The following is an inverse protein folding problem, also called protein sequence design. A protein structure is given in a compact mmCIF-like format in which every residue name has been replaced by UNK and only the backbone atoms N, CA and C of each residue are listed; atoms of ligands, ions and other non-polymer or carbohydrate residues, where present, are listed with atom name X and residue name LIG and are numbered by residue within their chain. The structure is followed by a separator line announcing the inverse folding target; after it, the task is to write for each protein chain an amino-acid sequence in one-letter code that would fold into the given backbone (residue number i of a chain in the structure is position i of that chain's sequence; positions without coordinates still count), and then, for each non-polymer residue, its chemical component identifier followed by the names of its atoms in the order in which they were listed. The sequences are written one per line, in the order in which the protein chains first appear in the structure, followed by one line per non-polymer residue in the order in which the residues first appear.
data_IF_612794522960
#
_entry.id   IF_612794522960
#
_cell.length_a   1.000
_cell.length_b   1.000
_cell.length_c   1.000
_cell.angle_alpha   90.00
_cell.angle_beta   90.00
_cell.angle_gamma   90.00
#
_symmetry.space_group_name_H-M   'P 1'
#
loop_
_entity.id
_entity.type
_entity.pdbx_description
1 polymer ?
#
# COMPACT_ATOMS: atom_id res chain seq x y z
N UNK A 1 -48.87 -5.96 34.61
CA UNK A 1 -48.44 -6.34 33.34
C UNK A 1 -48.13 -4.55 32.48
N UNK A 2 -46.76 -4.97 32.70
CA UNK A 2 -46.43 -3.11 32.15
C UNK A 2 -46.29 -2.10 31.26
N UNK A 3 -47.16 -1.67 30.86
CA UNK A 3 -46.92 -0.98 29.72
C UNK A 3 -45.68 -0.46 29.03
N UNK A 4 -44.72 -0.12 29.32
CA UNK A 4 -43.40 0.43 29.33
C UNK A 4 -42.46 -0.72 28.70
N UNK A 5 -43.10 -1.70 29.08
CA UNK A 5 -41.91 -2.68 28.58
C UNK A 5 -42.62 -3.20 27.32
N UNK A 6 -43.78 -2.66 27.05
CA UNK A 6 -44.32 -3.05 25.36
C UNK A 6 -43.80 -1.99 24.68
N UNK A 7 -43.79 -0.38 24.83
CA UNK A 7 -42.97 0.50 24.06
C UNK A 7 -41.67 0.77 23.66
N UNK A 8 -40.58 -0.58 24.50
CA UNK A 8 -39.85 -0.36 24.27
C UNK A 8 -39.29 -2.11 23.13
N UNK A 9 -40.36 -3.20 23.41
CA UNK A 9 -39.76 -3.64 22.43
C UNK A 9 -40.15 -3.71 21.13
N UNK A 10 -41.49 -2.82 20.79
CA UNK A 10 -42.09 -2.35 19.63
C UNK A 10 -41.05 -1.01 18.81
N UNK A 11 -40.20 0.07 19.96
CA UNK A 11 -39.02 0.74 19.15
C UNK A 11 -38.33 0.19 18.73
N UNK A 12 -37.48 -1.17 19.80
CA UNK A 12 -36.60 -1.72 19.28
C UNK A 12 -36.60 -2.59 18.08
N UNK A 13 -37.67 -3.30 17.80
CA UNK A 13 -38.22 -3.88 16.57
C UNK A 13 -38.38 -2.89 15.32
N UNK A 14 -38.75 -1.80 15.39
CA UNK A 14 -39.40 -0.79 14.03
C UNK A 14 -37.46 -0.14 14.19
N UNK A 15 -36.69 -0.14 15.24
CA UNK A 15 -34.72 0.18 14.71
C UNK A 15 -34.63 -0.75 13.85
N UNK A 16 -34.55 -1.52 14.17
CA UNK A 16 -34.13 -3.12 14.01
C UNK A 16 -34.26 -2.75 12.39
N UNK A 17 -35.45 -2.88 12.29
CA UNK A 17 -36.48 -3.35 10.89
C UNK A 17 -35.63 -2.24 9.84
N UNK A 18 -35.22 -0.33 10.40
CA UNK A 18 -34.84 0.75 10.06
C UNK A 18 -33.27 0.36 9.43
N UNK A 19 -32.79 -0.28 10.44
CA UNK A 19 -31.38 -0.76 9.83
C UNK A 19 -31.19 -2.48 8.93
N UNK A 20 -31.93 -3.12 8.89
CA UNK A 20 -32.31 -4.09 8.38
C UNK A 20 -32.58 -3.52 6.84
N UNK A 21 -33.49 -2.60 6.34
CA UNK A 21 -33.39 -1.96 5.15
C UNK A 21 -32.36 -0.96 4.00
N UNK A 22 -31.70 -0.60 5.54
CA UNK A 22 -30.60 -0.27 5.36
C UNK A 22 -29.36 -0.48 4.53
N UNK A 23 -29.26 -2.05 4.71
CA UNK A 23 -28.07 -2.74 4.63
C UNK A 23 -28.66 -3.40 2.81
N UNK A 24 -29.36 -3.51 2.35
CA UNK A 24 -30.11 -4.39 1.76
C UNK A 24 -29.94 -3.52 -0.20
N UNK A 25 -29.61 -2.14 -0.30
CA UNK A 25 -29.58 -1.60 -0.72
C UNK A 25 -28.01 -1.58 -1.71
N UNK A 26 -26.95 -2.00 -1.03
CA UNK A 26 -25.71 -1.26 -1.41
C UNK A 26 -25.11 -3.08 -2.14
N UNK A 27 -25.57 -3.99 -1.76
CA UNK A 27 -24.94 -5.06 -3.18
C UNK A 27 -24.67 -5.54 -3.93
N UNK A 28 -25.57 -4.58 -4.93
CA UNK A 28 -25.47 -4.70 -6.31
C UNK A 28 -24.69 -3.69 -6.74
N UNK A 29 -24.47 -2.68 -5.70
CA UNK A 29 -23.61 -1.86 -6.49
C UNK A 29 -21.88 -2.13 -6.21
N UNK A 30 -21.51 -3.59 -5.77
CA UNK A 30 -20.47 -4.04 -5.55
C UNK A 30 -20.65 -5.18 -6.32
N UNK A 31 -20.99 -5.40 -7.30
CA UNK A 31 -21.59 -6.86 -8.17
C UNK A 31 -20.39 -6.53 -9.18
N UNK A 32 -18.93 -6.23 -8.78
CA UNK A 32 -17.90 -5.76 -9.53
C UNK A 32 -17.06 -6.86 -10.47
N UNK A 33 -16.86 -7.15 -11.67
CA UNK A 33 -15.94 -8.34 -12.15
C UNK A 33 -14.38 -7.87 -12.14
N UNK A 34 -14.16 -8.62 -11.25
CA UNK A 34 -11.99 -8.62 -11.63
C UNK A 34 -11.74 -8.62 -12.87
N UNK A 35 -11.17 -7.56 -13.31
CA UNK A 35 -10.16 -7.66 -14.62
C UNK A 35 -8.99 -7.72 -14.21
N UNK A 36 -7.66 -8.62 -15.38
CA UNK A 36 -6.98 -8.65 -15.31
C UNK A 36 -5.38 -7.59 -15.50
N UNK A 37 -4.66 -7.80 -14.33
CA UNK A 37 -3.23 -6.95 -14.58
C UNK A 37 -3.09 -6.33 -15.89
N UNK A 38 -2.60 -7.09 -16.68
CA UNK A 38 -2.55 -6.89 -17.98
C UNK A 38 -3.65 -5.87 -19.13
N UNK A 39 -5.42 -5.86 -18.92
CA UNK A 39 -6.41 -5.03 -19.30
C UNK A 39 -6.18 -3.71 -18.64
N UNK A 40 -5.75 -3.16 -17.27
CA UNK A 40 -6.19 -2.30 -16.58
C UNK A 40 -4.92 -1.53 -16.28
N UNK A 41 -3.64 -2.27 -15.58
CA UNK A 41 -2.70 -1.65 -15.30
C UNK A 41 -1.51 -2.20 -15.81
N UNK A 42 0.06 -0.99 -15.53
CA UNK A 42 1.05 -1.81 -15.84
C UNK A 42 2.28 -0.67 -13.99
N UNK A 43 3.28 -1.64 -14.57
CA UNK A 43 4.27 -1.33 -13.74
C UNK A 43 4.56 0.18 -13.86
N UNK A 44 4.53 0.50 -12.59
CA UNK A 44 4.72 1.83 -12.59
C UNK A 44 6.78 2.19 -12.21
N UNK A 45 7.04 1.18 -11.28
CA UNK A 45 8.12 1.24 -10.75
C UNK A 45 8.76 -0.12 -10.23
N UNK A 46 10.06 -0.77 -10.59
CA UNK A 46 10.65 -2.04 -10.01
C UNK A 46 9.62 -3.21 -9.98
N UNK A 47 9.35 -3.85 -11.54
CA UNK A 47 8.96 -4.51 -11.81
C UNK A 47 9.39 -6.24 -11.81
N UNK A 48 10.22 -6.06 -11.34
CA UNK A 48 11.00 -7.10 -10.51
C UNK A 48 10.71 -7.53 -9.36
N UNK A 49 9.77 -6.77 -8.43
CA UNK A 49 9.09 -6.58 -7.38
C UNK A 49 7.63 -6.89 -7.71
N UNK A 50 6.76 -7.40 -8.41
CA UNK A 50 5.70 -7.36 -9.03
C UNK A 50 5.43 -8.92 -9.20
N UNK A 51 5.22 -9.76 -8.81
CA UNK A 51 4.43 -10.62 -8.76
C UNK A 51 3.23 -10.89 -9.16
N UNK A 52 2.43 -11.36 -10.72
CA UNK A 52 1.32 -12.02 -10.84
C UNK A 52 1.14 -13.42 -10.68
N UNK A 53 0.06 -13.49 -10.33
CA UNK A 53 -0.68 -14.84 -10.66
C UNK A 53 -1.20 -15.13 -11.82
N UNK A 54 -0.82 -16.53 -11.70
CA UNK A 54 -1.21 -17.31 -13.14
C UNK A 54 -2.34 -16.96 -14.06
N UNK A 55 -3.80 -16.53 -14.02
CA UNK A 55 -4.31 -16.20 -13.90
C UNK A 55 -4.41 -14.50 -14.52
N UNK A 56 -3.56 -13.65 -14.07
CA UNK A 56 -3.72 -12.53 -14.04
C UNK A 56 -4.72 -11.76 -12.99
N UNK A 57 -5.10 -12.40 -12.23
CA UNK A 57 -6.29 -11.33 -11.25
C UNK A 57 -5.90 -10.94 -10.23
N UNK A 58 -4.71 -11.66 -9.59
CA UNK A 58 -4.39 -11.27 -8.17
C UNK A 58 -2.29 -10.38 -8.95
N UNK A 59 -1.98 -9.49 -7.72
CA UNK A 59 -0.58 -9.28 -7.77
C UNK A 59 -0.41 -9.02 -6.65
N UNK A 60 1.43 -9.40 -6.35
CA UNK A 60 2.09 -8.99 -5.40
C UNK A 60 3.02 -8.31 -5.12
N UNK A 61 2.37 -7.01 -4.57
CA UNK A 61 3.97 -5.73 -5.06
C UNK A 61 4.97 -6.44 -3.77
N UNK A 62 6.03 -5.57 -3.73
CA UNK A 62 7.33 -6.41 -2.68
C UNK A 62 8.38 -5.22 -2.42
N UNK A 63 8.57 -4.99 -1.22
CA UNK A 63 9.25 -4.34 -0.29
C UNK A 63 10.77 -5.16 -0.39
N UNK A 64 11.53 -4.78 -0.29
CA UNK A 64 13.73 -5.47 0.44
C UNK A 64 13.79 -4.41 0.02
N UNK A 65 15.70 -4.67 0.37
CA UNK A 65 16.95 -3.58 0.31
C UNK A 65 17.05 -2.60 -0.92
N UNK A 66 16.43 -3.07 -2.29
CA UNK A 66 16.59 -2.55 -3.40
C UNK A 66 15.56 -1.87 -3.56
N UNK A 67 14.53 -1.97 -3.51
CA UNK A 67 13.48 -1.36 -3.61
C UNK A 67 12.02 -1.66 -3.40
N UNK A 68 11.01 -0.65 -3.36
CA UNK A 68 9.35 -1.33 -3.10
C UNK A 68 9.08 -1.80 -4.56
N UNK A 69 7.65 -1.31 -4.60
CA UNK A 69 6.90 -1.67 -5.89
C UNK A 69 5.81 -1.12 -6.21
N UNK A 70 5.53 -0.61 -6.95
CA UNK A 70 3.70 -0.12 -7.41
C UNK A 70 3.56 -0.48 -8.95
N UNK A 71 2.27 -0.11 -9.24
CA UNK A 71 1.71 -0.62 -10.50
C UNK A 71 0.22 0.88 -10.64
N UNK A 72 0.07 1.41 -11.92
CA UNK A 72 -0.96 2.44 -12.17
C UNK A 72 -1.58 2.06 -13.38
N UNK A 73 -2.86 2.56 -13.28
CA UNK A 73 -3.94 2.07 -14.49
C UNK A 73 -3.42 2.57 -15.43
N UNK A 74 -3.78 1.75 -16.54
CA UNK A 74 -3.35 2.24 -17.99
C UNK A 74 -3.64 3.53 -18.31
N UNK A 75 -5.05 3.52 -17.95
CA UNK A 75 -6.11 5.28 -18.30
C UNK A 75 -6.27 6.04 -17.21
N UNK A 76 -6.37 7.01 -17.65
CA UNK A 76 -7.12 7.92 -16.90
C UNK A 76 -8.17 8.40 -16.60
N UNK A 77 -8.92 8.69 -15.38
CA UNK A 77 -10.24 8.45 -15.22
C UNK A 77 -11.19 9.94 -15.14
N UNK A 78 -12.05 10.30 -15.77
CA UNK A 78 -12.59 11.50 -14.80
C UNK A 78 -13.26 11.76 -13.86
N UNK A 79 -13.64 10.34 -13.54
CA UNK A 79 -14.61 10.13 -12.51
C UNK A 79 -15.01 8.59 -12.09
N UNK A 80 -14.96 7.55 -11.19
CA UNK A 80 -15.43 5.89 -10.93
C UNK A 80 -15.09 5.39 -9.62
N UNK A 81 -15.86 4.39 -9.78
CA UNK A 81 -15.70 3.15 -8.58
C UNK A 81 -14.11 2.64 -8.86
N UNK A 82 -13.12 2.90 -8.30
CA UNK A 82 -11.96 2.45 -7.85
C UNK A 82 -12.12 1.70 -6.69
N UNK A 83 -11.64 0.16 -7.15
CA UNK A 83 -11.89 -1.04 -6.11
C UNK A 83 -10.65 -2.40 -6.36
N UNK A 84 -9.92 -2.54 -5.07
CA UNK A 84 -9.13 -3.78 -5.13
C UNK A 84 -9.34 -4.44 -3.35
N UNK A 85 -9.46 -5.67 -3.93
CA UNK A 85 -9.38 -6.37 -2.66
C UNK A 85 -8.05 -7.06 -2.62
N UNK A 86 -7.71 -6.23 -1.16
CA UNK A 86 -6.26 -6.10 -0.58
C UNK A 86 -5.86 -6.88 0.88
N UNK A 87 -4.93 -7.15 0.78
CA UNK A 87 -4.56 -8.54 1.82
C UNK A 87 -3.40 -7.65 2.44
N UNK A 88 -2.83 -7.16 3.63
CA UNK A 88 -2.06 -6.71 4.39
C UNK A 88 -0.83 -7.43 4.51
N UNK A 89 0.57 -7.15 4.67
CA UNK A 89 1.58 -8.00 5.11
C UNK A 89 1.69 -7.97 6.41
N UNK A 90 1.66 -9.37 7.18
CA UNK A 90 1.64 -9.73 8.48
C UNK A 90 2.51 -9.59 9.18
N UNK A 91 2.57 -9.82 10.64
CA UNK A 91 4.30 -9.96 11.52
C UNK A 91 4.73 -8.45 11.61
N UNK A 92 6.17 -8.00 11.56
CA UNK A 92 6.25 -6.49 11.77
C UNK A 92 6.14 -5.65 10.10
N UNK A 93 5.47 -4.84 10.36
CA UNK A 93 5.41 -3.86 9.39
C UNK A 93 5.43 -2.83 9.57
N UNK A 94 6.23 -2.31 10.88
CA UNK A 94 6.58 -0.92 11.01
C UNK A 94 7.77 -0.33 9.95
N UNK A 95 7.05 1.06 9.65
CA UNK A 95 8.35 1.64 8.86
C UNK A 95 7.47 1.48 7.40
N UNK A 96 6.65 0.59 6.99
CA UNK A 96 5.86 0.01 5.45
C UNK A 96 4.69 1.06 5.17
N UNK A 97 4.66 1.27 4.40
CA UNK A 97 3.60 1.78 3.79
C UNK A 97 2.61 1.35 2.58
N UNK A 98 2.13 1.10 2.60
CA UNK A 98 0.90 0.25 1.22
C UNK A 98 -0.02 1.24 0.89
N UNK A 99 -0.04 1.31 0.17
CA UNK A 99 -0.92 3.09 -0.60
C UNK A 99 -1.96 2.06 -1.82
N UNK A 100 -3.18 2.45 -1.91
CA UNK A 100 -4.07 2.34 -2.95
C UNK A 100 -4.54 4.00 -3.19
N UNK A 101 -4.45 4.68 -4.04
CA UNK A 101 -4.73 5.69 -4.46
C UNK A 101 -4.93 6.52 -5.72
N UNK A 102 -6.03 7.53 -5.77
CA UNK A 102 -6.10 8.07 -7.78
C UNK A 102 -5.32 9.57 -7.36
N UNK A 103 -4.61 9.15 -8.35
CA UNK A 103 -3.78 11.01 -8.71
C UNK A 103 -3.24 11.32 -10.13
N UNK A 104 -2.97 12.73 -10.07
CA UNK A 104 -2.29 12.96 -11.36
C UNK A 104 -1.03 14.07 -11.67
N UNK A 105 -0.44 13.30 -10.23
CA UNK A 105 1.02 13.85 -9.92
C UNK A 105 1.81 13.52 -11.00
N UNK A 106 1.65 13.00 -11.92
CA UNK A 106 2.61 12.51 -12.91
C UNK A 106 2.60 13.37 -14.45
N UNK A 107 1.66 13.68 -14.36
CA UNK A 107 1.04 15.00 -15.23
C UNK A 107 0.97 16.41 -14.91
N UNK A 108 0.68 16.73 -13.45
CA UNK A 108 0.49 17.91 -13.00
C UNK A 108 1.37 18.30 -11.45
N UNK A 109 2.44 17.81 -11.73
CA UNK A 109 3.49 18.19 -10.51
C UNK A 109 3.22 19.28 -9.35
N UNK A 110 2.81 20.06 -9.93
CA UNK A 110 2.37 21.05 -8.63
C UNK A 110 1.01 21.68 -8.14
N UNK A 111 0.04 21.42 -9.22
CA UNK A 111 -1.30 21.41 -8.72
C UNK A 111 -1.75 20.10 -9.28
N UNK A 112 -1.58 18.83 -8.47
CA UNK A 112 -2.05 17.77 -8.57
C UNK A 112 -3.75 17.35 -7.84
N UNK A 113 -4.26 16.58 -8.58
CA UNK A 113 -5.48 15.98 -7.65
C UNK A 113 -5.00 14.84 -7.23
N UNK A 114 -5.62 14.15 -5.84
CA UNK A 114 -5.04 13.27 -5.19
C UNK A 114 -6.39 12.55 -4.01
N UNK A 115 -6.34 11.24 -4.14
CA UNK A 115 -7.39 10.39 -3.17
C UNK A 115 -6.55 9.47 -2.87
N UNK A 116 -6.62 9.41 -1.35
CA UNK A 116 -5.44 8.00 -0.90
C UNK A 116 -6.12 7.39 0.39
N UNK A 117 -6.62 6.06 -0.08
CA UNK A 117 -5.87 5.13 1.13
C UNK A 117 -4.28 4.45 1.49
N UNK A 118 -3.99 4.93 2.33
CA UNK A 118 -2.30 4.53 3.36
C UNK A 118 -2.77 3.64 4.58
N UNK A 119 -1.89 2.41 4.19
CA UNK A 119 -1.74 1.54 5.45
C UNK A 119 -0.59 1.39 5.93
N UNK A 120 -0.89 2.29 7.54
CA UNK A 120 0.71 2.34 7.99
C UNK A 120 0.86 1.21 9.25
N UNK A 121 1.88 0.25 8.40
CA UNK A 121 2.46 -0.68 9.34
C UNK A 121 3.10 -0.57 11.00
N UNK A 122 3.03 -1.35 11.43
CA UNK A 122 3.43 -1.39 12.50
C UNK A 122 3.96 -2.58 13.32
N UNK A 123 4.57 -2.67 14.65
CA UNK A 123 4.97 -3.72 15.32
C UNK A 123 4.78 -4.82 15.42
N UNK A 124 5.41 -5.85 15.43
CA UNK A 124 4.45 -7.03 15.71
C UNK A 124 3.27 -6.91 16.86
N UNK A 125 2.21 -7.23 16.70
CA UNK A 125 1.55 -7.89 17.51
C UNK A 125 0.66 -6.48 17.66
N UNK A 126 0.60 -5.30 16.72
CA UNK A 126 -0.05 -4.15 17.10
C UNK A 126 -0.97 -4.15 15.68
N UNK A 127 -1.78 -3.67 16.03
CA UNK A 127 -2.83 -3.25 14.91
C UNK A 127 -2.35 -2.72 13.51
N UNK A 128 -2.83 -2.97 12.39
CA UNK A 128 -2.22 -1.90 10.99
C UNK A 128 -3.41 -0.35 11.67
N UNK A 129 -2.95 0.59 10.92
CA UNK A 129 -3.68 1.92 11.13
C UNK A 129 -3.75 2.19 9.59
N UNK A 130 -4.87 3.12 9.31
CA UNK A 130 -4.64 3.40 8.09
C UNK A 130 -5.43 5.08 7.87
N UNK A 131 -5.41 5.62 6.78
CA UNK A 131 -5.33 6.82 6.93
C UNK A 131 -6.02 7.28 5.43
N UNK A 132 -7.02 8.10 5.13
CA UNK A 132 -7.81 8.92 3.71
C UNK A 132 -7.04 9.95 3.88
N UNK A 133 -6.58 10.51 3.12
CA UNK A 133 -6.93 12.11 2.31
C UNK A 133 -7.25 12.16 0.95
N UNK A 134 -7.63 13.53 0.90
CA UNK A 134 -7.85 14.28 -0.31
C UNK A 134 -6.75 15.30 -0.62
N UNK A 135 -6.96 15.69 -2.02
CA UNK A 135 -5.59 17.05 -2.38
C UNK A 135 -6.67 17.14 -3.84
N UNK A 136 -7.12 18.65 -3.54
CA UNK A 136 -7.98 18.95 -5.31
C UNK A 136 -6.46 20.52 -5.61
N UNK A 137 -6.50 20.27 -6.75
CA UNK A 137 -5.37 21.57 -7.13
C UNK A 137 -4.45 21.73 -6.65
N UNK A 138 -3.20 20.86 -6.00
CA UNK A 138 -2.52 21.21 -5.43
C UNK A 138 -2.17 21.39 -3.97
N UNK A 139 -3.26 21.60 -3.57
CA UNK A 139 -3.53 22.05 -2.12
C UNK A 139 -2.87 20.96 -1.00
N UNK A 140 -1.84 20.76 -1.25
CA UNK A 140 -0.95 19.91 -0.68
C UNK A 140 -0.38 20.59 0.68
N UNK A 141 -0.01 21.98 1.34
CA UNK A 141 0.15 22.74 1.97
C UNK A 141 -0.91 22.22 3.26
N UNK A 142 -2.09 21.95 3.02
CA UNK A 142 -3.11 21.34 4.37
C UNK A 142 -3.35 20.09 4.14
N UNK A 143 -2.93 19.09 5.10
CA UNK A 143 -3.61 17.89 4.76
C UNK A 143 -4.63 17.84 5.24
N UNK A 144 -5.78 17.02 5.06
CA UNK A 144 -7.18 16.57 5.02
C UNK A 144 -7.27 14.98 5.37
N UNK A 145 -6.57 14.56 6.19
CA UNK A 145 -6.19 13.14 6.81
C UNK A 145 -7.23 12.65 8.24
N UNK A 146 -7.90 11.98 7.47
CA UNK A 146 -8.60 10.74 8.73
C UNK A 146 -7.86 9.64 9.11
N UNK A 147 -8.15 9.12 9.97
CA UNK A 147 -7.43 8.22 10.51
C UNK A 147 -7.97 7.14 11.95
N UNK A 148 -8.05 6.17 11.29
CA UNK A 148 -8.83 4.71 11.53
C UNK A 148 -8.44 3.87 12.22
N UNK A 149 -8.75 2.50 12.65
CA UNK A 149 -8.38 1.39 13.11
C UNK A 149 -9.38 0.40 12.07
N UNK A 150 -9.10 -0.63 11.74
CA UNK A 150 -9.91 -1.72 11.30
C UNK A 150 -10.63 -2.66 12.08
N UNK A 151 -12.12 -2.92 11.87
CA UNK A 151 -12.63 -3.58 13.25
C UNK A 151 -12.42 -5.45 12.85
N UNK A 152 -11.30 -5.37 12.13
CA UNK A 152 -10.69 -6.87 11.63
C UNK A 152 -9.13 -6.64 11.35
N UNK A 153 -8.41 -7.77 11.59
CA UNK A 153 -7.03 -8.22 10.90
C UNK A 153 -6.81 -8.05 9.70
N UNK A 154 -6.20 -7.18 8.92
CA UNK A 154 -5.98 -6.85 7.20
C UNK A 154 -4.86 -7.46 6.55
N UNK A 155 -4.05 -8.20 7.72
CA UNK A 155 -3.29 -8.91 7.63
C UNK A 155 -3.55 -10.52 7.08
N UNK A 156 -4.68 -10.90 7.80
CA UNK A 156 -5.42 -12.72 7.62
C UNK A 156 -5.96 -12.73 6.30
N UNK A 157 -6.82 -11.78 6.03
CA UNK A 157 -7.92 -11.67 4.97
C UNK A 157 -7.78 -11.03 3.62
N UNK A 158 -8.30 -11.11 3.06
CA UNK A 158 -8.47 -10.33 1.54
C UNK A 158 -9.60 -9.20 2.25
N UNK A 159 -9.58 -7.77 2.09
CA UNK A 159 -10.51 -6.70 2.23
C UNK A 159 -10.72 -5.85 1.21
N UNK A 160 -12.10 -5.32 0.85
CA UNK A 160 -12.00 -4.48 -0.38
C UNK A 160 -11.89 -3.35 0.08
N UNK A 161 -11.13 -2.24 -0.62
CA UNK A 161 -11.15 -0.87 -0.42
C UNK A 161 -11.40 0.06 -1.53
N UNK A 162 -12.63 0.58 -1.52
CA UNK A 162 -12.76 1.33 -2.64
C UNK A 162 -12.93 2.66 -2.79
N UNK A 163 -12.70 4.13 -3.40
CA UNK A 163 -12.87 5.01 -3.50
C UNK A 163 -14.03 5.38 -4.69
N UNK A 164 -15.29 5.55 -4.51
CA UNK A 164 -15.83 6.23 -5.35
C UNK A 164 -15.88 7.39 -5.79
N UNK A 165 -15.50 8.14 -6.85
CA UNK A 165 -15.17 9.51 -6.96
C UNK A 165 -16.48 10.10 -7.91
N UNK A 166 -17.06 10.92 -8.41
CA UNK A 166 -17.93 11.50 -8.90
C UNK A 166 -18.04 13.07 -8.58
N UNK A 167 -18.52 13.78 -9.85
CA UNK A 167 -18.55 15.28 -9.61
C UNK A 167 -19.24 15.66 -8.44
N UNK A 168 -20.04 15.06 -7.54
CA UNK A 168 -20.48 15.53 -6.35
C UNK A 168 -20.27 15.28 -5.07
N UNK A 169 -19.78 14.02 -5.12
CA UNK A 169 -19.16 13.67 -3.88
C UNK A 169 -18.10 12.34 -4.65
N UNK A 170 -17.33 12.42 -3.13
CA UNK A 170 -15.96 10.85 -3.07
C UNK A 170 -16.76 10.32 -1.52
N UNK A 171 -16.70 8.97 -1.84
CA UNK A 171 -16.64 7.93 -0.73
C UNK A 171 -15.26 6.75 -0.74
N UNK A 172 -14.70 6.78 0.43
CA UNK A 172 -14.47 5.82 0.88
C UNK A 172 -15.05 4.62 1.55
N UNK A 173 -14.77 3.58 0.97
CA UNK A 173 -15.25 2.43 1.65
C UNK A 173 -13.91 1.13 2.10
N UNK A 174 -14.90 0.33 3.28
CA UNK A 174 -13.87 -0.53 3.53
C UNK A 174 -14.88 -1.74 3.75
N UNK A 175 -14.76 -2.54 2.92
CA UNK A 175 -16.06 -3.77 2.57
C UNK A 175 -16.82 -2.76 1.77
N UNK A 176 -18.47 -2.96 1.99
CA UNK A 176 -19.65 -2.48 1.64
C UNK A 176 -19.89 -1.18 2.32
N UNK A 177 -19.00 -1.19 3.76
CA UNK A 177 -19.46 0.13 5.02
C UNK A 177 -18.35 1.41 4.23
N UNK A 178 -19.48 2.26 4.02
CA UNK A 178 -18.87 4.04 3.92
C UNK A 178 -18.08 4.13 5.09
N UNK A 179 -16.60 4.89 5.44
CA UNK A 179 -16.26 5.16 6.30
C UNK A 179 -15.36 6.55 6.17
N UNK A 180 -15.96 7.19 4.99
CA UNK A 180 -15.87 8.50 4.95
C UNK A 180 -16.33 8.92 3.92
N UNK A 181 -17.41 10.18 3.56
CA UNK A 181 -18.33 10.81 2.48
C UNK A 181 -17.44 12.67 2.69
N UNK A 182 -17.36 12.58 1.47
CA UNK A 182 -16.70 14.06 1.51
C UNK A 182 -17.68 14.83 0.05
N UNK A 183 -19.01 15.17 0.58
CA UNK A 183 -19.92 16.06 -0.41
C UNK A 183 -19.21 17.42 -0.91
N UNK A 184 -19.33 17.50 -2.17
CA UNK A 184 -18.64 19.29 -2.59
C UNK A 184 -19.73 19.79 -2.75
N UNK A 185 -18.96 21.13 -2.32
CA UNK A 185 -20.09 22.37 -2.03
C UNK A 185 -18.92 23.08 -2.57
N UNK A 186 -19.59 24.74 -2.66
CA UNK A 186 -19.09 25.68 -3.78
C UNK A 186 -17.66 26.53 -2.73
N UNK A 187 -18.12 26.02 -1.04
CA UNK A 187 -16.60 26.68 -0.69
C UNK A 187 -15.43 25.72 -0.96
N UNK A 188 -15.35 24.61 -1.26
CA UNK A 188 -14.53 23.94 -1.10
C UNK A 188 -13.40 24.43 -3.02
N UNK A 189 -14.22 25.08 -3.30
CA UNK A 189 -13.33 25.74 -4.78
C UNK A 189 -12.00 24.77 -5.34
N UNK A 190 -11.05 25.03 -5.76
CA UNK A 190 -9.96 23.90 -5.94
C UNK A 190 -9.99 22.69 -5.29
N UNK A 191 -10.07 22.72 -3.94
CA UNK A 191 -9.90 21.57 -3.11
C UNK A 191 -10.25 20.40 -3.14
N UNK A 192 -11.52 20.18 -4.01
CA UNK A 192 -12.26 18.85 -4.73
C UNK A 192 -11.80 18.66 -5.87
N UNK A 193 -11.09 17.60 -6.25
CA UNK A 193 -10.83 16.95 -7.15
C UNK A 193 -11.29 17.16 -8.78
N UNK A 194 -11.10 17.65 -9.62
CA UNK A 194 -11.73 17.92 -10.54
C UNK A 194 -10.48 17.57 -12.29
N UNK A 195 -9.92 17.35 -12.40
CA UNK A 195 -8.85 16.53 -13.33
C UNK A 195 -8.97 15.42 -13.13
N UNK A 196 -8.91 14.46 -14.58
CA UNK A 196 -8.53 13.04 -14.48
C UNK A 196 -7.56 12.55 -13.83
N UNK A 197 -7.42 11.55 -13.28
CA UNK A 197 -6.81 10.95 -12.23
C UNK A 197 -6.82 9.29 -12.45
N UNK A 198 -5.62 8.69 -12.61
CA UNK A 198 -5.03 7.33 -12.66
C UNK A 198 -5.12 6.69 -11.15
N UNK A 199 -5.47 5.29 -11.28
CA UNK A 199 -5.56 4.61 -10.01
C UNK A 199 -3.70 4.01 -10.10
N UNK A 200 -3.40 4.09 -9.03
CA UNK A 200 -1.88 3.92 -8.09
C UNK A 200 -2.24 2.53 -7.04
N UNK A 201 -1.30 1.70 -7.33
CA UNK A 201 -0.92 0.71 -5.06
C UNK A 201 0.83 0.88 -5.85
N UNK A 202 0.92 1.14 -4.28
CA UNK A 202 2.57 1.11 -4.18
C UNK A 202 2.91 0.62 -2.77
N UNK A 203 4.07 0.18 -2.63
CA UNK A 203 4.62 -0.44 -1.10
C UNK A 203 6.23 0.19 -1.00
N UNK A 204 6.15 1.22 -0.18
CA UNK A 204 7.65 1.70 -0.14
C UNK A 204 7.82 1.88 1.66
N UNK A 205 9.03 1.95 2.00
CA UNK A 205 9.53 2.47 3.33
C UNK A 205 9.43 3.81 3.27
N UNK A 206 8.75 4.09 4.77
CA UNK A 206 8.67 5.23 5.13
C UNK A 206 8.79 5.56 6.21
N UNK A 207 10.22 5.03 6.98
CA UNK A 207 10.54 4.92 8.48
C UNK A 207 10.54 5.66 8.66
N UNK A 208 10.83 7.07 8.12
CA UNK A 208 10.71 8.29 8.92
C UNK A 208 9.68 9.07 9.77
N UNK A 209 8.40 8.31 9.49
CA UNK A 209 7.17 8.81 10.27
C UNK A 209 6.23 7.67 10.33
N UNK A 210 5.79 6.76 9.44
CA UNK A 210 4.81 5.82 9.13
C UNK A 210 4.50 5.41 10.79
N UNK A 211 5.40 4.56 11.58
CA UNK A 211 5.34 3.99 12.69
C UNK A 211 5.55 5.03 14.02
N UNK A 212 4.49 5.23 14.86
CA UNK A 212 5.08 5.53 15.95
C UNK A 212 5.92 7.46 15.16
N UNK A 213 5.24 8.24 14.53
CA UNK A 213 6.31 9.18 14.22
C UNK A 213 7.77 8.40 13.51
N UNK A 214 8.39 7.67 13.29
CA UNK A 214 9.19 7.41 13.02
C UNK A 214 10.09 6.65 13.83
N UNK A 215 9.53 6.06 14.98
CA UNK A 215 10.50 5.66 15.87
C UNK A 215 10.91 4.44 15.34
N UNK A 216 9.89 3.12 15.34
CA UNK A 216 10.10 2.32 14.09
C UNK A 216 10.34 1.93 13.05
N UNK A 217 11.51 1.81 12.32
CA UNK A 217 11.70 1.49 10.67
C UNK A 217 11.24 0.30 10.16
N UNK A 218 11.59 0.35 9.34
CA UNK A 218 11.54 -1.67 8.40
C UNK A 218 12.60 -2.05 8.60
N UNK A 219 12.32 -3.16 8.80
CA UNK A 219 13.08 -4.25 9.51
C UNK A 219 13.12 -5.40 8.53
N UNK A 220 14.72 -4.78 7.04
CA UNK A 220 14.61 -5.46 6.36
C UNK A 220 15.73 -7.29 6.49
N UNK A 221 15.64 -7.75 7.37
CA UNK A 221 15.56 -9.44 7.89
C UNK A 221 14.55 -10.27 7.77
N UNK A 222 13.45 -9.21 8.04
CA UNK A 222 11.98 -10.00 8.10
C UNK A 222 11.11 -9.61 6.36
N UNK A 223 11.84 -9.44 5.25
CA UNK A 223 11.19 -9.57 4.14
C UNK A 223 10.51 -10.43 4.01
N UNK A 224 9.01 -9.58 2.81
CA UNK A 224 8.34 -10.73 2.33
C UNK A 224 8.94 -11.67 1.84
N UNK A 225 9.20 -12.95 2.15
CA UNK A 225 9.98 -14.20 1.02
C UNK A 225 9.38 -13.69 -0.06
N UNK A 226 10.52 -13.61 -0.50
CA UNK A 226 10.57 -13.99 -2.50
C UNK A 226 10.10 -14.95 -2.74
N UNK A 227 9.47 -15.30 -3.70
CA UNK A 227 9.17 -16.93 -4.26
C UNK A 227 10.43 -17.62 -4.58
N UNK A 228 10.87 -18.46 -3.80
CA UNK A 228 12.01 -19.08 -3.79
C UNK A 228 12.67 -19.54 -5.25
N UNK A 229 13.69 -19.00 -5.39
CA UNK A 229 14.04 -19.02 -6.46
C UNK A 229 14.43 -20.63 -6.72
N UNK A 230 13.54 -21.43 -7.43
CA UNK A 230 13.58 -22.78 -7.84
C UNK A 230 14.68 -23.07 -8.92
N UNK A 231 16.04 -23.18 -7.77
CA UNK A 231 16.74 -23.23 -8.25
C UNK A 231 16.81 -24.67 -9.82
N UNK A 232 16.10 -24.08 -10.82
CA UNK A 232 16.15 -25.38 -11.60
C UNK A 232 17.25 -26.58 -11.70
N UNK A 233 17.35 -27.64 -10.91
CA UNK A 233 18.43 -28.42 -10.74
C UNK A 233 19.32 -28.63 -12.34
N UNK A 234 18.69 -28.78 -13.53
CA UNK A 234 19.09 -28.55 -14.79
C UNK A 234 19.67 -27.87 -14.99
N UNK A 235 19.87 -26.34 -14.75
CA UNK A 235 20.34 -24.97 -15.40
C UNK A 235 21.34 -25.26 -14.48
N UNK A 236 21.35 -25.49 -12.84
CA UNK A 236 22.68 -25.39 -12.33
C UNK A 236 23.91 -26.52 -12.47
N UNK A 237 23.06 -27.63 -13.61
CA UNK A 237 24.68 -28.08 -14.36
C UNK A 237 25.05 -27.30 -15.39
N UNK A 238 24.49 -26.84 -16.56
CA UNK A 238 24.47 -25.96 -17.04
C UNK A 238 25.69 -24.78 -16.85
N UNK A 239 25.53 -24.62 -16.14
CA UNK A 239 26.41 -23.17 -15.13
C UNK A 239 27.81 -23.78 -14.66
N UNK A 240 27.56 -25.03 -14.11
CA UNK A 240 28.92 -25.97 -13.77
C UNK A 240 29.80 -26.21 -14.77
N UNK A 241 29.91 -26.56 -16.13
CA UNK A 241 30.39 -26.74 -17.29
C UNK A 241 30.67 -25.65 -18.02
N UNK A 242 29.66 -24.67 -18.10
CA UNK A 242 30.06 -23.13 -19.12
C UNK A 242 30.57 -21.82 -18.33
N UNK A 243 30.65 -21.75 -16.94
CA UNK A 243 31.28 -21.15 -16.18
C UNK A 243 32.52 -20.71 -15.50
N UNK A 244 33.42 -21.99 -15.71
CA UNK A 244 34.72 -21.66 -15.20
C UNK A 244 35.19 -20.78 -16.14
N UNK A 245 35.77 -19.77 -15.21
CA UNK A 245 36.86 -18.62 -15.47
C UNK A 245 38.35 -18.89 -15.70
N UNK A 246 38.49 -19.18 -17.19
CA UNK A 246 40.30 -19.69 -16.73
C UNK A 246 41.14 -18.02 -15.90
N UNK A 247 42.02 -19.37 -15.50
CA UNK A 247 42.77 -18.51 -14.10
C UNK A 247 43.45 -17.24 -14.27
N UNK A 248 43.02 -16.90 -15.21
CA UNK A 248 43.69 -15.58 -15.82
C UNK A 248 43.60 -14.15 -15.48
N UNK A 249 42.78 -14.25 -14.36
CA UNK A 249 42.28 -12.84 -13.88
C UNK A 249 41.94 -12.79 -12.45
N UNK A 250 43.06 -13.38 -11.57
CA UNK A 250 43.49 -13.12 -10.40
C UNK A 250 44.42 -12.23 -10.09
N UNK A 251 44.20 -10.91 -10.42
CA UNK A 251 44.89 -9.80 -10.32
C UNK A 251 44.15 -8.53 -9.14
N UNK A 252 45.00 -8.76 -8.12
CA UNK A 252 45.50 -7.26 -7.75
C UNK A 252 44.19 -6.75 -7.10
N UNK A 253 43.42 -6.61 -6.25
CA UNK A 253 43.51 -5.61 -4.77
C UNK A 253 43.67 -5.99 -3.65
N UNK A 254 44.52 -5.68 -3.14
CA UNK A 254 45.65 -5.95 -2.15
C UNK A 254 45.69 -6.02 -0.88
N UNK A 255 45.00 -7.05 0.30
CA UNK A 255 45.35 -6.61 1.75
C UNK A 255 46.61 -6.53 1.82
N UNK A 256 47.21 -5.11 2.56
CA UNK A 256 48.21 -5.04 2.89
C UNK A 256 48.25 -5.09 4.80
N UNK A 257 49.36 -5.87 5.39
CA UNK A 257 49.85 -6.50 6.47
C UNK A 257 49.91 -5.53 7.84
N UNK A 258 48.95 -5.82 8.94
CA UNK A 258 49.84 -4.82 10.18
C UNK A 258 50.95 -5.41 10.51
N UNK A 259 52.09 -4.20 10.45
CA UNK A 259 53.01 -4.88 10.71
C UNK A 259 52.84 -4.21 12.53
N UNK A 260 53.55 -4.49 13.19
CA UNK A 260 54.16 -4.52 15.15
C UNK A 260 55.36 -4.09 15.10
N UNK A 261 55.10 -2.48 15.64
CA UNK A 261 56.31 -2.15 15.83
C UNK A 261 56.73 -2.01 17.47
N UNK A 262 57.21 -2.63 18.07
CA UNK A 262 57.66 -2.33 19.64
C UNK A 262 58.66 -1.41 19.85
N UNK A 263 58.05 -0.33 20.99
CA UNK A 263 59.72 0.98 21.03
C UNK A 263 61.02 0.78 21.50
N UNK A 264 61.91 1.58 21.30
CA UNK A 264 63.11 1.74 21.87
C UNK A 264 63.60 2.70 21.17
N UNK A 265 64.68 3.82 21.67
CA UNK A 265 65.21 4.61 22.98
C UNK A 265 65.56 5.30 22.58
N UNK A 266 65.81 6.82 22.94
CA UNK A 266 66.19 7.74 22.85
C UNK A 266 68.44 8.04 22.94
N UNK A 267 68.94 8.84 21.80
CA UNK A 267 69.57 9.26 22.77
C UNK A 267 70.56 10.56 21.65
N UNK A 268 70.78 11.61 21.69
CA UNK A 268 72.65 12.57 21.08
C UNK A 268 72.39 12.37 20.25
N UNK A 269 72.91 13.72 19.50
CA UNK A 269 73.42 14.51 19.90
C UNK A 269 72.86 16.20 19.07
#
# INVERSE_FOLDING_TARGET
MDPLHSLSKTLITRLSLLFSLFCITNAAAFNLTTITFNEGYSPLFSDFNILRSSDDKSVSILLNRLSGSGFISSDYYNYGLFSANIKLPSNYSAGIVVALYTSNGDIYEKNHDELDFEFLGNIHGKPWRFQTNMYGNGSTARGREERYHLWFDPSKEFHRYSILWTSQRIIFYVDEVPIREVVRNEEMGGDYPSKPMSLYATIWDASNWATAGGKYKVNYRYPVPPPECVIVPSEQELFKDTGRLKEAMKLKFGRRPRSHRRPRQLKAE
#
